data_IF_727854997560
#
_entry.id   IF_727854997560
#
_cell.length_a   1.000
_cell.length_b   1.000
_cell.length_c   1.000
_cell.angle_alpha   90.00
_cell.angle_beta   90.00
_cell.angle_gamma   90.00
#
_symmetry.space_group_name_H-M   'P 1'
#
loop_
_entity.id
_entity.type
_entity.pdbx_description
1 polymer ?
#
# COMPACT_ATOMS: atom_id res chain seq x y z
N UNK A 1 -15.55 20.93 -6.92
CA UNK A 1 -14.49 20.22 -5.88
C UNK A 1 -14.34 20.62 -4.67
N UNK A 2 -14.38 20.75 -3.54
CA UNK A 2 -13.37 20.77 -2.35
C UNK A 2 -12.13 20.06 -2.15
N UNK A 3 -11.18 21.30 -1.75
CA UNK A 3 -10.44 20.37 -1.39
C UNK A 3 -9.60 21.04 0.11
N UNK A 4 -8.60 20.28 1.28
CA UNK A 4 -8.00 21.16 1.94
C UNK A 4 -6.77 21.84 1.46
N UNK A 5 -6.32 22.33 2.01
CA UNK A 5 -4.91 23.21 2.24
C UNK A 5 -4.46 23.56 3.11
N UNK A 6 -2.97 22.93 3.74
CA UNK A 6 -2.58 23.28 4.83
C UNK A 6 -1.90 24.37 4.70
N UNK A 7 -0.98 25.70 5.26
CA UNK A 7 -0.57 26.32 5.97
C UNK A 7 1.06 26.21 6.12
N UNK A 8 1.75 26.18 5.07
CA UNK A 8 3.35 25.29 4.87
C UNK A 8 4.14 27.18 5.62
N UNK A 9 3.93 27.78 4.97
CA UNK A 9 4.61 29.26 4.67
C UNK A 9 3.97 30.27 4.49
N UNK A 10 5.03 31.80 5.47
CA UNK A 10 4.31 32.55 5.88
C UNK A 10 5.76 33.56 5.31
N UNK A 11 5.59 34.78 4.22
CA UNK A 11 6.61 34.89 3.77
C UNK A 11 7.70 34.17 3.48
N UNK A 12 9.09 34.59 3.58
CA UNK A 12 10.09 33.38 3.49
C UNK A 12 10.47 32.27 4.63
N UNK A 13 9.15 32.38 5.97
CA UNK A 13 9.59 31.35 7.07
C UNK A 13 8.55 30.12 7.07
N UNK A 14 9.25 29.11 6.98
CA UNK A 14 8.43 27.88 7.03
C UNK A 14 7.27 27.71 8.52
N UNK A 15 6.40 27.38 8.19
CA UNK A 15 5.37 26.96 9.36
C UNK A 15 6.30 25.77 10.06
N UNK A 16 6.42 25.64 11.56
CA UNK A 16 6.79 24.51 12.29
C UNK A 16 6.29 23.29 11.97
N UNK A 17 7.22 22.18 11.98
CA UNK A 17 6.23 20.87 11.86
C UNK A 17 6.80 20.08 12.97
N UNK A 18 6.70 18.58 12.83
CA UNK A 18 7.19 17.83 14.05
C UNK A 18 8.40 17.68 13.38
N UNK A 19 9.23 17.48 12.01
CA UNK A 19 10.12 17.59 11.58
C UNK A 19 11.32 18.05 12.67
N UNK A 20 11.18 19.73 12.98
CA UNK A 20 11.83 20.55 13.17
C UNK A 20 11.62 20.64 14.85
N UNK A 21 12.15 19.21 15.53
CA UNK A 21 12.09 19.04 16.62
C UNK A 21 13.11 17.64 16.76
N UNK A 22 14.01 17.83 18.11
CA UNK A 22 14.38 16.34 18.05
C UNK A 22 13.45 15.69 18.90
N UNK A 23 13.53 14.77 18.82
CA UNK A 23 12.26 13.08 19.12
C UNK A 23 12.86 12.88 20.66
N UNK A 24 14.01 13.54 21.46
CA UNK A 24 14.60 13.04 22.11
C UNK A 24 14.68 13.67 23.52
N UNK A 25 14.85 15.03 23.01
CA UNK A 25 14.95 16.32 23.87
C UNK A 25 13.70 17.54 23.81
N UNK A 26 13.21 17.30 22.41
CA UNK A 26 11.77 17.50 22.45
C UNK A 26 12.13 19.28 21.70
N UNK A 27 13.52 19.90 22.00
CA UNK A 27 14.06 20.41 21.37
C UNK A 27 14.10 21.52 19.48
N UNK A 28 13.76 22.80 19.42
CA UNK A 28 13.43 23.00 18.05
C UNK A 28 15.04 22.92 17.63
N UNK A 29 15.20 21.85 16.73
CA UNK A 29 16.27 22.42 15.78
C UNK A 29 16.26 22.82 14.67
N UNK A 30 15.14 23.73 14.13
CA UNK A 30 15.42 24.37 13.18
C UNK A 30 15.39 26.32 13.86
N UNK A 31 16.02 26.82 13.85
CA UNK A 31 15.19 28.17 14.59
C UNK A 31 14.89 28.91 13.60
N UNK A 32 14.75 28.88 12.01
CA UNK A 32 13.92 29.83 11.41
C UNK A 32 12.36 29.58 11.18
N UNK A 33 12.36 28.01 11.59
CA UNK A 33 10.71 27.79 11.75
C UNK A 33 10.08 28.79 12.49
N UNK A 34 8.47 29.39 11.81
CA UNK A 34 8.18 30.11 12.42
C UNK A 34 6.82 29.13 13.69
N UNK A 35 6.61 29.82 14.50
CA UNK A 35 5.90 29.26 16.03
C UNK A 35 4.50 30.17 15.63
N UNK A 36 3.68 29.71 15.68
CA UNK A 36 2.44 30.50 15.79
C UNK A 36 1.52 30.40 17.11
N UNK A 37 1.47 30.98 17.69
CA UNK A 37 0.47 31.66 18.90
C UNK A 37 -0.87 31.07 18.72
N UNK A 38 -2.00 30.45 19.87
CA UNK A 38 -3.37 30.34 19.14
C UNK A 38 -3.53 31.38 18.99
N UNK A 39 -3.50 32.52 19.43
CA UNK A 39 -4.23 33.90 18.95
C UNK A 39 -3.64 34.45 17.30
N UNK A 40 -2.44 34.38 17.00
CA UNK A 40 -1.74 34.52 16.02
C UNK A 40 -2.49 33.68 14.97
N UNK A 41 -2.50 32.13 15.23
CA UNK A 41 -3.28 31.88 14.48
C UNK A 41 -4.84 32.03 13.95
N UNK A 42 -5.02 32.29 14.91
CA UNK A 42 -7.05 32.17 14.98
C UNK A 42 -7.26 33.61 13.99
N UNK A 43 -6.42 34.71 14.16
CA UNK A 43 -6.39 36.32 13.53
C UNK A 43 -5.65 35.95 11.96
N UNK A 44 -4.94 34.89 12.05
CA UNK A 44 -4.69 34.45 10.34
C UNK A 44 -5.15 33.96 10.06
N UNK A 45 -6.13 32.80 10.34
CA UNK A 45 -7.31 32.15 9.75
C UNK A 45 -8.68 33.08 9.38
N UNK A 46 -9.21 34.02 10.36
CA UNK A 46 -9.96 34.96 9.94
C UNK A 46 -9.73 35.63 8.97
N UNK A 47 -8.04 36.08 8.33
CA UNK A 47 -7.96 37.04 7.60
C UNK A 47 -7.72 36.26 5.98
N UNK A 48 -7.44 34.87 6.39
CA UNK A 48 -7.31 33.72 5.01
C UNK A 48 -8.73 33.32 4.54
N UNK A 49 -9.64 33.54 5.99
CA UNK A 49 -10.95 33.30 4.92
C UNK A 49 -11.63 34.03 3.80
N UNK A 50 -11.57 35.68 4.06
CA UNK A 50 -11.60 36.20 2.96
C UNK A 50 -11.22 36.51 1.75
N UNK A 51 -10.13 35.50 1.51
CA UNK A 51 -9.20 35.35 0.37
C UNK A 51 -9.60 36.65 -0.58
N UNK A 52 -8.86 36.59 -1.75
CA UNK A 52 -8.57 35.82 -2.80
C UNK A 52 -7.39 34.73 -2.73
N UNK A 53 -7.87 33.46 -3.08
CA UNK A 53 -6.71 32.15 -3.57
C UNK A 53 -6.10 31.64 -4.61
N UNK A 54 -5.07 31.72 -4.58
CA UNK A 54 -4.80 31.58 -6.08
C UNK A 54 -3.78 30.52 -6.33
N UNK A 55 -4.11 29.42 -7.14
CA UNK A 55 -3.10 28.32 -7.36
C UNK A 55 -1.84 29.03 -8.15
N UNK A 56 -0.95 29.39 -7.57
CA UNK A 56 0.39 29.49 -8.46
C UNK A 56 0.68 28.57 -8.94
N UNK A 57 1.25 27.41 -9.02
CA UNK A 57 1.65 26.26 -9.36
C UNK A 57 0.84 24.94 -9.10
N UNK A 58 1.05 23.87 -9.88
CA UNK A 58 0.44 22.46 -10.18
C UNK A 58 1.51 21.73 -10.47
N UNK A 59 2.03 20.80 -9.81
CA UNK A 59 3.26 19.80 -9.85
C UNK A 59 2.92 18.61 -9.97
N UNK A 60 2.64 18.18 -11.46
CA UNK A 60 2.26 16.60 -11.40
C UNK A 60 3.82 15.93 -11.37
N UNK A 61 3.70 14.90 -10.55
CA UNK A 61 5.19 13.64 -10.97
C UNK A 61 4.14 12.82 -10.47
N UNK A 62 4.90 12.05 -11.75
CA UNK A 62 4.53 10.46 -11.78
C UNK A 62 5.17 10.00 -11.04
N UNK A 63 4.36 8.67 -10.58
CA UNK A 63 4.64 7.90 -9.81
C UNK A 63 4.74 6.40 -10.03
N UNK A 64 5.69 5.25 -10.11
CA UNK A 64 5.69 4.13 -10.28
C UNK A 64 5.66 3.60 -8.98
N UNK A 65 4.35 2.69 -9.35
CA UNK A 65 4.08 1.76 -8.25
C UNK A 65 4.24 -0.04 -8.80
N UNK A 66 5.47 -0.33 -8.36
CA UNK A 66 5.74 -1.93 -8.48
C UNK A 66 4.28 -2.93 -7.50
N UNK A 67 3.78 -4.29 -8.68
CA UNK A 67 3.17 -5.13 -8.19
C UNK A 67 4.01 -5.58 -6.49
N UNK A 68 2.96 -5.85 -5.66
CA UNK A 68 3.37 -6.47 -4.67
C UNK A 68 3.94 -8.22 -5.21
N UNK A 69 4.74 -8.92 -4.28
CA UNK A 69 4.63 -10.21 -4.12
C UNK A 69 3.25 -10.97 -3.85
N UNK A 70 3.37 -11.79 -4.52
CA UNK A 70 2.53 -13.35 -4.10
C UNK A 70 2.47 -13.40 -2.51
N UNK A 71 1.45 -13.43 -2.24
CA UNK A 71 1.16 -14.18 -0.38
C UNK A 71 1.79 -15.35 -0.07
N UNK A 72 2.09 -14.88 1.05
CA UNK A 72 2.89 -15.48 2.08
C UNK A 72 1.66 -15.62 3.24
N UNK A 73 2.34 -16.59 4.12
CA UNK A 73 0.78 -16.28 5.63
C UNK A 73 0.99 -15.29 5.89
N UNK A 74 2.00 -14.66 6.74
CA UNK A 74 2.47 -13.08 6.89
C UNK A 74 1.46 -12.28 6.51
N UNK A 75 2.24 -11.96 4.80
CA UNK A 75 1.58 -11.09 4.26
C UNK A 75 -0.36 -11.15 3.82
N UNK A 76 -0.58 -12.32 3.79
CA UNK A 76 -2.49 -12.74 3.68
C UNK A 76 -2.79 -11.66 4.75
N UNK A 77 -2.19 -12.52 6.04
CA UNK A 77 -2.73 -12.10 7.45
C UNK A 77 -3.05 -10.07 7.32
N UNK A 78 -1.69 -10.34 7.00
CA UNK A 78 -1.36 -8.42 7.23
C UNK A 78 -2.60 -7.71 6.23
N UNK A 79 -3.04 -8.33 4.92
CA UNK A 79 -3.81 -7.74 3.77
C UNK A 79 -5.38 -7.88 4.36
N UNK A 80 -5.77 -9.12 4.84
CA UNK A 80 -7.17 -9.72 5.82
C UNK A 80 -6.85 -8.85 6.75
N UNK A 81 -5.93 -8.02 7.70
CA UNK A 81 -6.26 -7.56 8.96
C UNK A 81 -6.69 -5.90 8.11
N UNK A 82 -5.51 -5.44 7.46
CA UNK A 82 -6.16 -4.23 6.84
C UNK A 82 -6.85 -3.79 6.42
N UNK A 83 -7.48 -4.44 5.21
CA UNK A 83 -8.82 -4.46 4.60
C UNK A 83 -10.00 -5.29 4.50
N UNK A 84 -10.06 -6.32 5.58
CA UNK A 84 -11.37 -7.17 6.23
C UNK A 84 -11.26 -6.91 7.89
N UNK A 85 -10.51 -6.57 8.49
CA UNK A 85 -10.40 -6.22 9.71
C UNK A 85 -10.70 -7.41 10.64
N UNK A 86 -9.73 -8.54 9.76
CA UNK A 86 -9.67 -10.06 10.40
C UNK A 86 -8.72 -9.91 10.94
N UNK A 87 -8.75 -10.91 12.41
CA UNK A 87 -7.92 -11.02 13.45
C UNK A 87 -7.09 -12.55 12.59
N UNK A 88 -5.98 -12.67 12.63
CA UNK A 88 -4.78 -13.56 12.65
C UNK A 88 -5.42 -15.23 12.40
N UNK A 89 -5.99 -15.47 13.77
CA UNK A 89 -6.97 -16.58 13.87
C UNK A 89 -7.75 -16.47 12.72
N UNK A 90 -8.64 -15.48 12.59
CA UNK A 90 -10.16 -15.64 11.90
C UNK A 90 -9.82 -16.09 10.32
N UNK A 91 -8.31 -15.26 9.58
CA UNK A 91 -7.75 -15.19 8.44
C UNK A 91 -7.26 -16.31 8.29
N UNK A 92 -6.21 -17.27 9.12
CA UNK A 92 -5.96 -18.85 8.89
C UNK A 92 -7.44 -19.54 9.32
N UNK A 93 -8.20 -19.47 9.86
CA UNK A 93 -9.09 -20.32 9.66
C UNK A 93 -10.01 -20.44 8.26
N UNK A 94 -10.31 -19.73 7.66
CA UNK A 94 -10.93 -19.24 6.40
C UNK A 94 -9.89 -19.34 5.39
N UNK A 95 -8.86 -19.21 5.35
CA UNK A 95 -7.97 -19.51 4.58
C UNK A 95 -7.90 -21.34 4.91
N UNK A 96 -7.87 -21.86 6.09
CA UNK A 96 -7.73 -23.07 5.71
C UNK A 96 -9.43 -24.34 4.98
N UNK A 97 -10.34 -23.31 5.00
CA UNK A 97 -11.62 -23.79 4.49
C UNK A 97 -11.34 -23.54 2.87
N UNK A 98 -10.69 -22.49 2.35
CA UNK A 98 -10.70 -21.80 1.29
C UNK A 98 -9.85 -23.45 0.45
N UNK A 99 -8.61 -23.63 1.26
CA UNK A 99 -7.69 -24.52 0.89
C UNK A 99 -8.30 -26.31 1.39
N UNK A 100 -8.63 -26.45 1.79
CA UNK A 100 -10.00 -27.72 2.07
C UNK A 100 -10.86 -27.94 0.96
N UNK A 101 -11.27 -27.39 0.52
CA UNK A 101 -12.47 -26.79 -0.84
C UNK A 101 -11.08 -26.62 -1.99
N UNK A 102 -10.26 -26.48 -2.15
CA UNK A 102 -9.67 -26.69 -3.36
C UNK A 102 -9.27 -25.53 -3.88
N UNK A 103 -10.04 -24.30 -3.37
CA UNK A 103 -9.75 -23.03 -4.31
C UNK A 103 -8.71 -22.08 -3.94
N UNK A 104 -7.82 -22.38 -3.38
CA UNK A 104 -6.53 -21.50 -2.96
C UNK A 104 -5.20 -23.05 -2.82
N UNK A 105 -3.89 -22.69 -2.56
CA UNK A 105 -2.85 -23.52 -2.60
C UNK A 105 -2.66 -23.58 -1.07
N UNK A 106 -1.70 -24.18 -0.52
CA UNK A 106 -1.70 -24.41 0.72
C UNK A 106 -1.34 -23.19 1.30
N UNK A 107 -2.10 -22.57 2.57
CA UNK A 107 -1.77 -21.11 3.24
C UNK A 107 -0.68 -21.03 4.47
N UNK A 108 -0.13 -22.03 4.54
CA UNK A 108 1.59 -22.29 5.27
C UNK A 108 2.52 -22.13 4.86
N UNK A 109 2.65 -21.16 3.97
CA UNK A 109 4.05 -20.94 3.25
C UNK A 109 4.55 -19.77 3.60
N UNK A 110 5.84 -19.31 3.36
CA UNK A 110 7.04 -18.23 3.53
C UNK A 110 7.20 -17.89 1.98
N UNK A 111 7.24 -18.95 1.03
CA UNK A 111 7.74 -18.49 0.04
C UNK A 111 6.83 -17.39 -1.61
N UNK A 112 6.86 -16.99 -1.93
CA UNK A 112 6.40 -16.29 -3.16
C UNK A 112 6.89 -16.30 -4.30
N UNK A 113 7.31 -17.85 -4.66
CA UNK A 113 7.26 -18.70 -6.07
C UNK A 113 6.14 -19.06 -6.18
N UNK A 114 6.04 -18.68 -7.55
CA UNK A 114 4.72 -19.12 -8.50
C UNK A 114 5.38 -20.31 -9.07
N UNK A 115 4.26 -21.69 -9.81
CA UNK A 115 4.70 -22.43 -10.80
C UNK A 115 4.68 -21.50 -11.75
N UNK A 116 5.49 -22.22 -13.33
CA UNK A 116 5.48 -22.05 -14.32
C UNK A 116 3.99 -21.65 -14.87
N UNK A 117 3.40 -23.46 -14.30
CA UNK A 117 1.69 -22.97 -14.64
C UNK A 117 0.67 -21.73 -14.05
N UNK A 118 1.19 -21.51 -13.02
CA UNK A 118 0.25 -20.35 -12.02
C UNK A 118 0.91 -18.98 -12.93
N UNK A 119 1.89 -19.21 -13.21
CA UNK A 119 2.61 -17.75 -14.15
C UNK A 119 1.85 -17.40 -15.74
N UNK A 120 1.91 -18.73 -16.00
CA UNK A 120 1.12 -18.63 -17.58
C UNK A 120 -0.22 -18.43 -17.45
N UNK A 121 -1.12 -19.23 -16.55
CA UNK A 121 -2.85 -18.99 -16.29
C UNK A 121 -2.69 -17.69 -15.49
N UNK A 122 -1.97 -16.48 -14.99
CA UNK A 122 -2.32 -15.27 -14.46
C UNK A 122 -2.11 -14.44 -15.47
N UNK A 123 -0.61 -14.33 -16.47
CA UNK A 123 -0.89 -14.12 -17.86
C UNK A 123 -2.19 -14.20 -18.91
N UNK A 124 -2.66 -15.04 -18.81
CA UNK A 124 -3.86 -15.19 -20.01
C UNK A 124 -5.40 -14.68 -19.24
N UNK A 125 -5.14 -14.75 -18.18
CA UNK A 125 -6.67 -13.73 -17.41
C UNK A 125 -6.11 -12.34 -16.95
N UNK A 126 -5.29 -11.72 -17.02
CA UNK A 126 -4.60 -10.74 -17.27
C UNK A 126 -4.82 -10.04 -18.95
N UNK A 127 -4.37 -10.76 -19.72
CA UNK A 127 -4.66 -10.63 -20.82
C UNK A 127 -6.21 -10.32 -21.51
N UNK A 128 -6.89 -11.86 -20.79
CA UNK A 128 -8.81 -11.30 -20.97
C UNK A 128 -9.24 -10.91 -20.63
N UNK A 129 -9.02 -10.30 -18.98
CA UNK A 129 -9.84 -8.98 -18.83
C UNK A 129 -9.53 -7.95 -18.57
N UNK A 130 -7.97 -7.29 -18.95
CA UNK A 130 -7.40 -6.12 -19.07
C UNK A 130 -6.67 -6.26 -20.24
N UNK A 131 -6.61 -6.79 -20.96
CA UNK A 131 -5.33 -6.47 -22.18
C UNK A 131 -3.86 -6.90 -22.11
N UNK A 132 -3.48 -6.94 -23.35
CA UNK A 132 -2.16 -6.57 -23.68
C UNK A 132 -1.01 -6.71 -22.77
N UNK A 133 -1.84 -4.71 -23.31
CA UNK A 133 -1.04 -3.76 -22.58
C UNK A 133 -0.65 -3.55 -21.38
N UNK A 134 -1.12 -4.55 -19.97
CA UNK A 134 -1.13 -4.92 -18.88
C UNK A 134 0.03 -6.08 -18.21
N UNK A 135 0.21 -6.25 -19.41
CA UNK A 135 1.47 -7.35 -18.94
C UNK A 135 2.76 -6.79 -19.40
N UNK A 136 3.70 -7.07 -18.36
CA UNK A 136 4.62 -7.04 -18.70
C UNK A 136 5.43 -7.94 -19.53
N UNK A 137 6.97 -7.51 -20.44
CA UNK A 137 7.71 -8.56 -21.68
C UNK A 137 7.93 -10.17 -20.38
N UNK A 138 8.47 -9.68 -19.00
CA UNK A 138 8.65 -10.71 -18.35
C UNK A 138 7.69 -10.94 -17.38
N UNK A 139 7.61 -12.11 -16.83
CA UNK A 139 7.12 -12.06 -15.36
C UNK A 139 8.04 -11.46 -14.28
N UNK A 140 7.39 -10.94 -13.36
CA UNK A 140 7.83 -10.80 -12.50
C UNK A 140 8.43 -11.54 -11.33
N UNK A 141 10.11 -11.86 -11.07
CA UNK A 141 10.32 -12.68 -10.03
C UNK A 141 10.56 -11.95 -8.89
N UNK A 142 10.39 -12.14 -7.74
CA UNK A 142 10.52 -12.03 -6.06
C UNK A 142 11.62 -12.88 -5.47
N UNK A 143 12.28 -12.37 -4.87
CA UNK A 143 13.45 -12.80 -4.10
C UNK A 143 12.81 -13.51 -2.89
N UNK A 144 13.09 -14.66 -2.33
CA UNK A 144 12.49 -15.25 -1.12
C UNK A 144 13.99 -14.66 -0.01
N UNK A 145 13.79 -13.97 0.90
CA UNK A 145 14.15 -13.20 1.80
C UNK A 145 15.16 -14.94 2.64
N UNK A 146 14.48 -15.41 2.91
CA UNK A 146 14.41 -16.33 4.02
C UNK A 146 15.52 -17.20 3.42
N UNK A 147 16.49 -17.27 3.93
CA UNK A 147 17.40 -18.48 4.15
C UNK A 147 17.25 -19.59 3.93
N UNK A 148 16.41 -20.30 4.77
CA UNK A 148 15.76 -21.47 4.63
C UNK A 148 13.88 -21.82 4.05
N UNK A 149 13.99 -20.97 3.24
CA UNK A 149 12.42 -20.92 2.81
C UNK A 149 12.81 -22.56 2.10
N UNK A 150 11.56 -23.48 2.49
CA UNK A 150 11.45 -25.03 2.20
C UNK A 150 11.01 -24.09 0.51
N UNK A 151 11.93 -24.65 -0.43
CA UNK A 151 11.59 -24.71 -2.15
C UNK A 151 10.86 -25.20 -2.73
N UNK A 152 10.40 -26.28 -1.82
CA UNK A 152 9.18 -26.83 -2.49
C UNK A 152 7.83 -26.45 -2.21
N UNK A 153 7.63 -25.02 -1.75
CA UNK A 153 6.31 -24.48 -1.08
C UNK A 153 5.91 -23.29 -2.22
N UNK A 154 5.08 -23.31 -3.02
CA UNK A 154 4.34 -22.11 -3.98
C UNK A 154 3.47 -20.82 -2.43
N UNK A 155 3.67 -19.94 -3.06
CA UNK A 155 2.69 -19.01 -2.60
C UNK A 155 1.18 -18.83 -2.25
N UNK A 156 0.80 -18.69 -2.04
CA UNK A 156 -0.79 -18.75 -1.82
C UNK A 156 -1.33 -17.76 -3.03
N UNK A 157 -2.09 -18.56 -3.77
CA UNK A 157 -3.14 -18.02 -5.14
C UNK A 157 -4.00 -18.63 -5.08
N UNK A 158 -4.82 -18.74 -5.85
CA UNK A 158 -6.11 -19.41 -6.27
C UNK A 158 -5.70 -20.98 -6.66
N UNK A 159 -5.87 -22.07 -6.60
CA UNK A 159 -5.42 -23.82 -7.11
C UNK A 159 -5.81 -23.87 -8.37
N UNK A 160 -6.97 -23.24 -9.25
CA UNK A 160 -7.62 -23.84 -10.55
C UNK A 160 -7.06 -22.99 -11.38
N UNK A 161 -6.68 -23.53 -12.51
CA UNK A 161 -6.17 -22.88 -14.12
C UNK A 161 -7.31 -21.72 -14.28
N UNK A 162 -8.30 -21.57 -13.90
CA UNK A 162 -9.29 -20.54 -14.50
C UNK A 162 -9.69 -19.84 -12.96
N UNK A 163 -9.57 -18.44 -13.48
CA UNK A 163 -9.30 -18.16 -11.55
C UNK A 163 -11.01 -18.05 -11.48
N UNK A 164 -11.48 -18.59 -10.22
CA UNK A 164 -13.26 -18.28 -10.44
C UNK A 164 -13.12 -16.99 -9.64
N UNK A 165 -14.54 -15.86 -9.98
CA UNK A 165 -15.09 -14.86 -9.28
C UNK A 165 -15.31 -15.23 -7.84
N UNK A 166 -15.52 -14.39 -7.23
CA UNK A 166 -15.71 -14.05 -5.97
C UNK A 166 -17.31 -14.99 -5.72
N UNK A 167 -18.25 -14.44 -6.76
CA UNK A 167 -19.55 -15.32 -6.84
C UNK A 167 -19.48 -17.18 -6.99
N UNK A 168 -18.47 -17.57 -7.37
CA UNK A 168 -17.98 -18.31 -7.74
C UNK A 168 -17.34 -19.96 -6.61
N UNK A 169 -16.95 -19.11 -5.55
CA UNK A 169 -16.68 -19.64 -4.29
C UNK A 169 -17.29 -19.71 -2.98
#
# INVERSE_FOLDING_TARGET
TSFTANLNKIGDKNIISSNDFDSDTGKQTNPNALILSKKEAKELASKLEKGPWIVSSVNKKPRTSNPKPPFTTSTLQQEAARKLRFSAKNTMRVAQQLYENGFITYMRTDSTNLSEEAINGSRNIISELFGDKYLPQTSNAYDTKVKNAQEAHEAIRPAHKIFLSVDEV
#
